data_IF_279145785423
#
_entry.id   IF_279145785423
#
_cell.length_a   1.000
_cell.length_b   1.000
_cell.length_c   1.000
_cell.angle_alpha   90.00
_cell.angle_beta   90.00
_cell.angle_gamma   90.00
#
_symmetry.space_group_name_H-M   'P 1'
#
loop_
_entity.id
_entity.type
_entity.pdbx_description
1 polymer ?
#
# COMPACT_ATOMS: atom_id res chain seq x y z
N UNK A 1 7.78 2.72 -19.27
CA UNK A 1 7.33 3.35 -20.88
C UNK A 1 6.42 1.99 -21.62
N UNK A 2 5.52 2.56 -22.15
CA UNK A 2 4.20 1.86 -23.19
C UNK A 2 4.16 2.66 -23.95
N UNK A 3 3.49 2.10 -25.37
CA UNK A 3 3.41 2.54 -26.57
C UNK A 3 3.16 1.68 -27.22
N UNK A 4 2.07 2.30 -28.40
CA UNK A 4 1.56 1.37 -29.23
C UNK A 4 1.92 2.40 -30.92
N UNK A 5 2.30 0.61 -32.08
CA UNK A 5 2.92 1.18 -33.43
C UNK A 5 1.72 1.77 -33.91
N UNK A 6 0.73 1.80 -33.58
CA UNK A 6 -0.96 1.65 -34.59
C UNK A 6 -1.64 3.01 -34.20
N UNK A 7 -0.67 3.66 -33.28
CA UNK A 7 -1.83 4.98 -33.06
C UNK A 7 -2.86 4.81 -31.57
N UNK A 8 -3.03 3.37 -31.43
CA UNK A 8 -4.00 3.20 -30.30
C UNK A 8 -3.96 3.51 -28.71
N UNK A 9 -3.02 3.56 -28.54
CA UNK A 9 -2.19 3.92 -27.03
C UNK A 9 -1.04 5.42 -27.49
N UNK A 10 -1.55 6.07 -26.85
CA UNK A 10 -0.53 7.65 -26.19
C UNK A 10 0.56 6.71 -25.75
N UNK A 11 1.53 7.38 -26.02
CA UNK A 11 3.26 7.24 -25.39
C UNK A 11 2.79 7.52 -24.22
N UNK A 12 2.84 6.57 -22.99
CA UNK A 12 2.66 6.66 -21.33
C UNK A 12 4.18 5.99 -20.83
N UNK A 13 4.38 7.30 -19.70
CA UNK A 13 5.76 7.31 -18.84
C UNK A 13 5.15 7.39 -17.69
N UNK A 14 5.72 6.25 -16.77
CA UNK A 14 4.86 6.40 -15.58
C UNK A 14 6.29 5.34 -14.76
N UNK A 15 5.74 5.98 -13.31
CA UNK A 15 6.27 4.35 -12.39
C UNK A 15 5.41 3.97 -11.68
N UNK A 16 5.41 3.02 -11.30
CA UNK A 16 4.97 1.35 -10.99
C UNK A 16 5.76 0.68 -9.81
N UNK A 17 4.87 0.16 -8.88
CA UNK A 17 5.05 -1.30 -8.45
C UNK A 17 4.72 -2.38 -8.75
N UNK A 18 3.89 -2.41 -10.12
CA UNK A 18 3.85 -3.47 -10.85
C UNK A 18 4.75 -4.04 -11.55
N UNK A 19 5.24 -5.43 -11.35
CA UNK A 19 6.46 -5.53 -12.79
C UNK A 19 5.03 -6.39 -13.47
N UNK A 20 5.66 -5.57 -14.89
CA UNK A 20 4.83 -5.88 -16.18
C UNK A 20 5.31 -7.13 -16.80
N UNK A 21 4.52 -8.28 -16.57
CA UNK A 21 4.95 -9.73 -17.49
C UNK A 21 4.08 -9.90 -18.26
N UNK A 22 2.67 -9.54 -18.26
CA UNK A 22 1.51 -9.81 -19.47
C UNK A 22 0.59 -8.53 -19.68
N UNK A 23 -0.43 -8.57 -20.48
CA UNK A 23 -1.37 -7.47 -20.88
C UNK A 23 -2.26 -7.51 -19.33
N UNK A 24 -2.56 -8.54 -18.85
CA UNK A 24 -3.10 -7.85 -17.13
C UNK A 24 -2.41 -7.50 -16.76
N UNK A 25 -1.49 -7.41 -16.11
CA UNK A 25 -0.28 -6.31 -15.33
C UNK A 25 -0.15 -4.90 -16.44
N UNK A 26 0.18 -5.40 -17.17
CA UNK A 26 0.18 -4.10 -17.72
C UNK A 26 -0.81 -2.97 -18.03
N UNK A 27 -2.10 -3.82 -17.95
CA UNK A 27 -3.32 -3.10 -17.88
C UNK A 27 -3.55 -2.18 -16.39
N UNK A 28 -3.16 -3.34 -14.92
CA UNK A 28 -3.12 -2.58 -13.95
C UNK A 28 -2.09 -1.72 -13.49
N UNK A 29 -0.67 -1.82 -14.22
CA UNK A 29 -0.07 -0.72 -14.50
C UNK A 29 -0.25 0.45 -14.82
N UNK A 30 -0.91 0.58 -15.87
CA UNK A 30 -1.00 1.62 -16.65
C UNK A 30 -2.84 2.52 -15.76
N UNK A 31 -3.63 1.44 -15.40
CA UNK A 31 -4.69 1.87 -14.60
C UNK A 31 -4.78 2.92 -12.88
N UNK A 32 -3.15 2.75 -12.54
CA UNK A 32 -2.77 3.53 -11.53
C UNK A 32 -1.94 5.00 -12.60
N UNK A 33 -3.20 5.58 -12.71
CA UNK A 33 -2.77 7.03 -13.10
C UNK A 33 -2.08 8.31 -12.92
N UNK A 34 -2.46 8.07 -11.24
CA UNK A 34 -1.75 8.94 -10.89
C UNK A 34 -0.35 9.36 -11.02
N UNK A 35 0.11 10.34 -11.87
CA UNK A 35 1.33 10.93 -12.27
C UNK A 35 1.82 10.54 -13.67
N UNK A 36 0.75 9.47 -14.46
CA UNK A 36 1.19 9.04 -15.43
C UNK A 36 1.24 10.26 -16.19
N UNK A 37 2.69 10.30 -17.25
CA UNK A 37 3.00 11.31 -18.46
C UNK A 37 1.83 10.77 -19.86
N UNK A 38 0.93 11.08 -20.52
CA UNK A 38 0.67 10.91 -21.85
C UNK A 38 1.12 11.96 -22.64
N UNK A 39 1.71 11.48 -23.36
CA UNK A 39 2.32 11.87 -24.99
C UNK A 39 1.32 11.22 -26.35
N UNK A 40 0.50 12.49 -26.75
CA UNK A 40 -0.68 11.33 -27.61
C UNK A 40 0.71 11.40 -29.29
N UNK A 41 0.22 10.51 -29.95
CA UNK A 41 0.61 10.35 -31.03
C UNK A 41 1.10 11.36 -32.38
N UNK A 42 0.21 12.36 -32.44
CA UNK A 42 0.40 13.23 -33.16
C UNK A 42 0.49 14.67 -32.41
N UNK A 43 1.28 14.27 -31.18
CA UNK A 43 1.94 15.92 -30.85
C UNK A 43 3.98 15.28 -30.19
N UNK A 44 4.13 16.92 -31.38
CA UNK A 44 5.46 16.57 -30.90
C UNK A 44 5.70 16.23 -29.10
N UNK A 45 7.13 15.14 -29.43
CA UNK A 45 7.33 14.50 -28.47
C UNK A 45 8.59 15.67 -27.76
N UNK A 46 8.73 16.67 -26.39
CA UNK A 46 9.67 17.27 -26.40
C UNK A 46 10.03 16.47 -24.89
N UNK A 47 10.92 15.96 -24.99
CA UNK A 47 12.18 15.01 -24.01
C UNK A 47 12.31 15.60 -22.50
N UNK A 48 12.16 17.08 -22.59
CA UNK A 48 12.72 17.60 -21.26
C UNK A 48 11.16 18.35 -20.50
N UNK A 49 9.99 18.25 -20.86
CA UNK A 49 8.97 18.16 -20.06
C UNK A 49 8.79 16.66 -19.99
N UNK A 50 8.91 15.75 -20.41
CA UNK A 50 9.18 14.07 -19.84
C UNK A 50 9.72 14.37 -18.75
N UNK A 51 11.01 14.92 -18.82
CA UNK A 51 12.18 14.77 -17.73
C UNK A 51 11.88 15.29 -16.56
N UNK A 52 11.57 16.35 -16.39
CA UNK A 52 10.90 17.36 -15.76
C UNK A 52 9.62 16.51 -14.77
N UNK A 53 8.65 16.14 -15.54
CA UNK A 53 7.73 15.59 -15.11
C UNK A 53 8.13 13.87 -13.87
N UNK A 54 9.01 13.84 -14.64
CA UNK A 54 9.73 12.00 -14.09
C UNK A 54 10.44 12.36 -12.80
N UNK A 55 10.86 13.54 -12.58
CA UNK A 55 11.65 14.33 -11.86
C UNK A 55 10.98 14.20 -10.57
N UNK A 56 9.48 15.16 -10.75
CA UNK A 56 8.20 15.19 -10.19
C UNK A 56 8.18 14.11 -9.43
N UNK A 57 7.90 13.15 -9.85
CA UNK A 57 7.78 11.41 -9.50
C UNK A 57 8.96 11.04 -8.52
N UNK A 58 10.47 10.80 -9.30
CA UNK A 58 11.74 10.28 -8.61
C UNK A 58 11.47 11.54 -6.57
N UNK A 59 11.05 12.75 -7.08
CA UNK A 59 10.84 12.97 -5.59
C UNK A 59 10.11 12.59 -4.95
N UNK A 60 8.87 12.26 -5.45
CA UNK A 60 7.47 11.55 -4.53
C UNK A 60 7.88 10.13 -4.11
N UNK A 61 9.14 9.75 -4.69
CA UNK A 61 9.49 8.20 -4.46
C UNK A 61 10.53 8.27 -3.60
N UNK A 62 11.18 9.86 -3.36
CA UNK A 62 12.75 9.65 -2.45
C UNK A 62 11.77 10.51 -0.93
N UNK A 63 10.70 11.05 -1.13
CA UNK A 63 9.84 11.10 0.15
C UNK A 63 8.86 10.20 0.64
N UNK A 64 8.91 8.63 -0.25
CA UNK A 64 8.05 7.55 0.28
C UNK A 64 9.20 7.01 0.84
N UNK A 65 10.07 6.89 0.16
CA UNK A 65 11.46 5.83 1.12
C UNK A 65 11.99 6.53 2.25
N UNK A 66 12.11 7.86 2.50
CA UNK A 66 12.57 8.88 3.81
C UNK A 66 11.47 8.25 4.60
N UNK A 67 10.14 8.66 4.27
CA UNK A 67 9.43 7.88 5.14
C UNK A 67 9.07 6.61 5.93
N UNK A 68 9.68 5.87 4.98
CA UNK A 68 9.98 4.39 5.31
C UNK A 68 11.05 4.03 6.50
N UNK A 69 12.23 4.77 5.93
CA UNK A 69 13.21 5.15 7.04
C UNK A 69 13.04 5.17 8.20
N UNK A 70 12.44 6.66 8.24
CA UNK A 70 11.80 7.09 9.93
C UNK A 70 10.66 6.09 10.30
N UNK A 71 9.77 5.69 9.60
CA UNK A 71 9.08 4.31 10.49
C UNK A 71 10.32 3.46 10.95
N UNK A 72 11.38 3.46 10.23
CA UNK A 72 11.93 1.94 10.70
C UNK A 72 12.83 2.41 12.12
N UNK A 73 12.71 3.82 12.46
CA UNK A 73 13.73 4.55 13.24
C UNK A 73 12.69 4.75 14.52
N UNK A 74 11.22 5.18 14.53
CA UNK A 74 10.66 5.53 14.98
C UNK A 74 10.31 3.99 16.51
N UNK A 75 10.38 4.00 17.39
CA UNK A 75 10.06 2.89 18.57
C UNK A 75 8.53 3.89 18.57
N UNK A 76 7.78 2.69 18.84
CA UNK A 76 6.75 2.48 19.13
C UNK A 76 6.59 1.65 20.61
N UNK A 77 5.92 2.81 21.98
CA UNK A 77 5.48 1.89 22.88
C UNK A 77 3.82 0.83 23.23
N UNK A 78 3.93 -0.04 24.33
CA UNK A 78 2.72 -0.81 24.28
C UNK A 78 1.58 -0.17 23.79
N UNK A 79 1.39 0.94 24.89
CA UNK A 79 0.11 1.70 24.53
C UNK A 79 -0.24 2.72 23.17
N UNK A 80 0.59 3.29 22.65
CA UNK A 80 0.65 3.65 21.56
C UNK A 80 -0.04 3.12 20.45
N UNK A 81 0.83 1.59 20.01
CA UNK A 81 0.64 0.56 19.90
C UNK A 81 -0.80 0.40 19.55
N UNK A 82 -1.17 -0.02 20.92
CA UNK A 82 -2.67 -0.82 21.12
C UNK A 82 -3.84 0.67 20.25
N UNK A 83 -3.57 1.62 20.74
CA UNK A 83 -4.39 3.11 20.75
C UNK A 83 -4.06 2.96 18.79
N UNK A 84 -3.14 2.65 18.45
CA UNK A 84 -3.11 2.93 17.00
C UNK A 84 -3.85 1.66 16.54
N UNK A 85 -3.81 0.38 16.62
CA UNK A 85 -4.52 -0.49 16.47
C UNK A 85 -5.93 -0.57 16.78
N UNK A 86 -6.86 -0.29 17.52
CA UNK A 86 -7.93 0.37 18.11
C UNK A 86 -8.60 1.01 16.70
N UNK A 87 -7.82 2.28 16.56
CA UNK A 87 -8.16 3.00 15.50
C UNK A 87 -8.38 2.16 14.17
N UNK A 88 -7.37 1.40 13.97
CA UNK A 88 -7.25 0.79 12.74
C UNK A 88 -8.24 -0.48 12.49
N UNK A 89 -8.38 -1.09 13.32
CA UNK A 89 -9.22 -2.79 13.10
C UNK A 89 -10.25 -2.14 13.59
N UNK A 90 -11.11 -1.58 13.11
CA UNK A 90 -12.63 -1.18 13.26
C UNK A 90 -13.54 -1.36 11.93
N UNK A 91 -14.77 -1.75 12.30
CA UNK A 91 -16.00 -2.00 11.39
C UNK A 91 -16.98 -1.57 12.00
N UNK A 92 -17.91 -1.05 10.65
CA UNK A 92 -19.22 -0.57 11.23
C UNK A 92 -20.09 -1.78 12.30
N UNK A 93 -20.74 -0.93 13.19
CA UNK A 93 -21.14 -2.11 14.70
C UNK A 93 -22.58 -2.58 14.18
N UNK A 94 -23.32 -3.45 14.76
CA UNK A 94 -24.41 -3.87 14.38
C UNK A 94 -25.50 -3.22 13.70
N UNK A 95 -26.07 -1.62 14.20
CA UNK A 95 -26.48 -0.51 14.08
C UNK A 95 -25.69 0.29 13.00
N UNK A 96 -25.08 -0.05 12.68
CA UNK A 96 -24.23 0.86 11.00
C UNK A 96 -24.01 2.38 12.19
N UNK A 97 -24.18 3.01 13.06
CA UNK A 97 -24.10 4.34 13.75
C UNK A 97 -23.02 4.14 14.12
N UNK A 98 -21.96 3.42 15.02
CA UNK A 98 -20.72 3.71 15.72
C UNK A 98 -19.72 2.47 15.36
N UNK A 99 -18.72 2.67 14.92
CA UNK A 99 -17.50 1.74 14.84
C UNK A 99 -16.82 1.21 15.60
N UNK A 100 -16.85 -0.15 15.54
CA UNK A 100 -16.88 -1.40 16.90
C UNK A 100 -15.51 -1.44 16.27
N UNK A 101 -14.74 -1.76 17.74
CA UNK A 101 -13.15 -2.67 16.99
C UNK A 101 -13.36 -4.19 17.05
N UNK A 102 -12.43 -4.79 16.15
CA UNK A 102 -12.33 -5.94 16.07
C UNK A 102 -11.22 -6.66 16.35
N UNK A 103 -11.68 -7.35 17.77
CA UNK A 103 -11.23 -7.86 18.83
C UNK A 103 -9.86 -8.91 18.86
N UNK A 104 -10.55 -10.04 17.30
CA UNK A 104 -9.62 -10.89 17.00
C UNK A 104 -8.42 -10.32 16.25
N UNK A 105 -9.08 -9.39 15.41
CA UNK A 105 -7.97 -8.98 14.48
C UNK A 105 -7.06 -8.26 15.67
N UNK A 106 -7.48 -7.49 16.75
CA UNK A 106 -6.38 -6.78 17.30
C UNK A 106 -5.23 -7.45 17.75
N UNK A 107 -6.24 -9.35 18.53
CA UNK A 107 -5.46 -9.68 19.33
C UNK A 107 -4.30 -10.58 18.05
N UNK A 108 -4.94 -10.53 17.17
CA UNK A 108 -3.97 -11.32 15.50
C UNK A 108 -3.04 -10.48 15.71
N UNK A 109 -2.82 -9.67 15.10
CA UNK A 109 -2.17 -8.44 15.04
C UNK A 109 -1.21 -8.27 16.14
N UNK A 110 -1.31 -8.18 17.30
CA UNK A 110 -0.45 -7.60 17.99
C UNK A 110 0.29 -8.84 18.37
N UNK A 111 -0.20 -10.37 18.32
CA UNK A 111 0.52 -11.15 18.11
C UNK A 111 1.75 -11.30 17.06
N UNK A 112 1.36 -10.74 15.74
CA UNK A 112 2.20 -10.74 14.52
C UNK A 112 3.41 -9.64 14.82
N UNK A 113 2.82 -8.74 15.63
CA UNK A 113 4.08 -7.80 16.03
C UNK A 113 4.96 -8.19 17.16
N UNK A 114 4.77 -8.73 18.17
CA UNK A 114 5.20 -9.41 19.44
C UNK A 114 6.49 -10.27 19.03
N UNK A 115 6.52 -11.00 17.63
CA UNK A 115 7.35 -11.79 17.15
C UNK A 115 6.71 -12.91 16.29
N UNK A 116 5.47 -12.83 15.95
CA UNK A 116 4.87 -14.14 15.34
C UNK A 116 4.57 -13.70 13.89
N UNK A 117 5.02 -12.87 13.54
CA UNK A 117 5.42 -11.93 11.83
C UNK A 117 6.47 -11.87 11.39
N UNK A 118 5.96 -12.15 9.60
CA UNK A 118 7.69 -12.84 9.16
C UNK A 118 8.12 -11.41 9.17
N UNK A 119 9.01 -11.74 9.67
CA UNK A 119 10.28 -10.24 9.47
C UNK A 119 10.85 -9.61 11.02
N UNK A 120 9.11 -10.02 11.54
CA UNK A 120 9.10 -9.21 13.24
C UNK A 120 9.91 -9.20 13.87
N UNK A 121 11.09 -9.96 14.06
CA UNK A 121 12.62 -9.89 14.94
C UNK A 121 13.56 -9.01 13.91
N UNK A 122 13.13 -8.72 12.52
CA UNK A 122 14.46 -7.76 11.97
C UNK A 122 14.25 -6.72 12.95
N UNK A 123 15.43 -5.88 13.26
CA UNK A 123 15.73 -4.59 13.82
C UNK A 123 15.59 -3.52 13.04
N UNK A 124 14.56 -3.52 11.98
CA UNK A 124 13.58 -2.37 11.42
C UNK A 124 12.71 -2.50 11.77
N UNK A 125 12.36 -3.72 12.72
CA UNK A 125 10.66 -4.10 12.51
C UNK A 125 10.35 -3.93 14.22
N UNK A 126 11.20 -4.74 15.04
CA UNK A 126 11.11 -4.96 16.15
C UNK A 126 10.80 -3.86 17.03
N UNK A 127 9.84 -3.41 17.84
CA UNK A 127 9.36 -2.59 18.52
C UNK A 127 8.77 -1.13 17.76
N UNK A 128 8.92 -1.08 16.19
CA UNK A 128 9.32 0.01 15.55
C UNK A 128 7.71 -0.13 14.67
N UNK A 129 7.61 1.64 14.72
CA UNK A 129 6.52 1.96 13.76
C UNK A 129 6.01 1.09 12.68
N UNK A 130 7.18 1.11 12.10
CA UNK A 130 7.36 -0.31 10.46
C UNK A 130 7.09 -1.34 10.31
N UNK A 131 7.52 -2.08 12.13
CA UNK A 131 6.79 -3.47 12.29
C UNK A 131 5.54 -3.89 12.34
N UNK A 132 5.04 -2.14 13.32
CA UNK A 132 3.29 -2.61 13.44
C UNK A 132 2.57 -2.03 12.11
N UNK A 133 3.29 -1.50 11.05
CA UNK A 133 2.42 -1.37 10.00
C UNK A 133 2.71 -2.98 9.14
N UNK A 134 3.51 -3.15 9.56
CA UNK A 134 3.77 -4.20 8.50
C UNK A 134 3.16 -5.58 9.21
N UNK A 135 2.58 -5.59 11.02
CA UNK A 135 2.11 -6.68 11.22
C UNK A 135 0.44 -6.63 11.00
N UNK A 136 -0.12 -5.19 10.30
CA UNK A 136 -1.55 -4.94 10.11
C UNK A 136 -1.18 -5.69 8.50
N UNK A 137 -0.44 -5.04 7.91
CA UNK A 137 -0.28 -5.67 6.16
C UNK A 137 -0.51 -7.16 6.28
N UNK A 138 0.40 -7.76 7.06
CA UNK A 138 0.55 -9.15 7.20
C UNK A 138 -0.95 -10.12 7.18
N UNK A 139 -1.16 -9.26 8.66
CA UNK A 139 -2.57 -9.50 8.99
C UNK A 139 -3.74 -9.61 7.78
N UNK A 140 -4.19 -8.40 6.74
CA UNK A 140 -4.74 -8.10 6.10
C UNK A 140 -4.08 -9.21 4.99
N UNK A 141 -3.17 -9.50 4.57
CA UNK A 141 -2.91 -10.38 3.62
C UNK A 141 -3.11 -11.82 3.43
N UNK A 142 -2.53 -12.10 4.77
CA UNK A 142 -2.65 -13.60 5.04
C UNK A 142 -3.19 -14.48 5.88
N UNK A 143 -3.69 -13.57 6.93
CA UNK A 143 -4.24 -14.23 8.29
C UNK A 143 -6.37 -13.67 8.62
N UNK A 144 -6.38 -12.91 7.94
CA UNK A 144 -7.62 -12.19 7.85
C UNK A 144 -8.50 -13.64 6.97
N UNK A 145 -9.83 -13.67 7.51
CA UNK A 145 -10.35 -14.70 7.37
C UNK A 145 -11.34 -14.71 6.63
N UNK A 146 -11.27 -15.21 4.98
CA UNK A 146 -12.02 -15.00 3.63
C UNK A 146 -12.44 -16.04 3.78
N UNK A 147 -13.42 -16.13 2.30
CA UNK A 147 -14.14 -17.46 1.62
C UNK A 147 -13.16 -18.41 1.44
N UNK A 148 -11.91 -17.70 0.56
CA UNK A 148 -11.44 -18.26 -0.43
C UNK A 148 -9.96 -17.23 -0.19
N UNK A 149 -8.95 -17.88 -0.74
CA UNK A 149 -7.69 -16.98 -1.23
C UNK A 149 -7.88 -15.75 -2.08
N UNK A 150 -8.64 -16.39 -3.03
CA UNK A 150 -8.74 -15.34 -4.17
C UNK A 150 -9.49 -14.19 -3.61
N UNK A 151 -10.72 -14.64 -3.02
CA UNK A 151 -11.37 -12.85 -2.23
C UNK A 151 -10.73 -12.41 -0.85
N UNK A 152 -10.25 -13.02 -0.64
CA UNK A 152 -8.43 -12.48 0.57
C UNK A 152 -7.95 -11.27 -0.19
N UNK A 153 -7.33 -11.75 -1.46
CA UNK A 153 -6.58 -10.58 -2.32
C UNK A 153 -6.96 -9.89 -2.73
N UNK A 154 -8.62 -10.24 -3.19
CA UNK A 154 -9.08 -9.10 -3.49
C UNK A 154 -9.77 -8.04 -3.05
N UNK A 155 -10.01 -8.40 -1.36
CA UNK A 155 -10.23 -7.73 -0.74
C UNK A 155 -9.27 -6.78 0.37
N UNK A 156 -7.71 -7.58 0.15
CA UNK A 156 -6.43 -7.03 0.62
C UNK A 156 -6.30 -5.90 -0.82
N UNK A 157 -6.36 -5.88 -2.04
CA UNK A 157 -6.49 -4.97 -3.12
C UNK A 157 -7.17 -4.22 -3.50
N UNK A 158 -8.25 -4.06 -3.30
CA UNK A 158 -9.46 -3.26 -3.65
C UNK A 158 -10.56 -3.28 -2.86
N UNK A 159 -10.62 -4.14 -1.62
CA UNK A 159 -12.04 -3.89 -0.78
C UNK A 159 -11.38 -3.78 0.84
N UNK A 160 -11.95 -4.24 1.70
CA UNK A 160 -11.81 -3.59 2.95
C UNK A 160 -11.02 -3.80 3.65
N UNK A 161 -10.11 -4.64 2.87
CA UNK A 161 -8.15 -5.34 3.40
C UNK A 161 -7.42 -3.95 3.10
N UNK A 162 -8.08 -3.45 1.46
CA UNK A 162 -7.21 -2.14 0.96
C UNK A 162 -7.12 -0.88 2.16
N UNK A 163 -8.78 -0.50 2.37
CA UNK A 163 -8.74 0.60 3.47
C UNK A 163 -8.29 0.64 5.08
N UNK A 164 -7.98 -0.76 5.67
CA UNK A 164 -7.33 -1.32 6.26
C UNK A 164 -6.07 -0.74 6.61
N UNK A 165 -5.38 -1.09 5.31
CA UNK A 165 -3.96 -0.92 5.35
C UNK A 165 -3.56 0.67 4.85
N UNK A 166 -4.94 1.32 4.17
CA UNK A 166 -4.65 2.75 4.15
C UNK A 166 -4.98 3.52 5.52
N UNK A 167 -5.72 3.35 6.57
CA UNK A 167 -5.83 3.91 7.57
C UNK A 167 -4.68 3.09 8.14
N UNK A 168 -3.76 2.25 8.46
CA UNK A 168 -2.81 2.10 9.24
C UNK A 168 -1.53 2.87 9.00
N UNK A 169 -1.08 3.06 7.17
CA UNK A 169 -0.54 4.40 7.00
C UNK A 169 -0.83 5.23 7.39
N UNK A 170 -2.34 5.99 7.53
CA UNK A 170 -2.10 6.86 7.08
C UNK A 170 -1.77 7.68 8.84
N UNK A 171 -2.42 6.86 9.98
CA UNK A 171 -2.07 6.86 11.20
C UNK A 171 -0.79 6.33 11.64
N UNK A 172 0.24 5.74 11.18
CA UNK A 172 1.74 5.67 11.09
C UNK A 172 2.91 6.79 11.25
#
# INVERSE_FOLDING_TARGET
>A
LATACDGTLATTAQFTSVRVVCNNTLQIALGDANGAIKVPHRSQFDPDVVKRQLGITVAAWDGFVARMKALCERPVDPDAAEALLQRVLVYAGPDGKRPVVNEQALANVRALYEGGGRGAMLASSRGTAWGLLNSVTEYVDHHRRARSDDHRRDAAWFGTGAQIKQRAWAEA
#
